data_IF_964959848842
#
_entry.id   IF_964959848842
#
_cell.length_a   1.000
_cell.length_b   1.000
_cell.length_c   1.000
_cell.angle_alpha   90.00
_cell.angle_beta   90.00
_cell.angle_gamma   90.00
#
_symmetry.space_group_name_H-M   'P 1'
#
loop_
_entity.id
_entity.type
_entity.pdbx_description
1 polymer ?
#
# COMPACT_ATOMS: atom_id res chain seq x y z
N UNK A 1 -22.11 -42.41 86.36
CA UNK A 1 -22.37 -41.01 86.09
C UNK A 1 -22.27 -40.73 84.78
N UNK A 2 -23.02 -40.68 83.71
CA UNK A 2 -23.61 -41.17 82.38
C UNK A 2 -23.33 -39.33 81.32
N UNK A 3 -22.28 -39.45 80.88
CA UNK A 3 -22.00 -38.07 79.80
C UNK A 3 -22.95 -38.38 78.39
N UNK A 4 -24.10 -37.67 78.00
CA UNK A 4 -24.09 -38.01 76.77
C UNK A 4 -23.58 -37.13 75.86
N UNK A 5 -23.28 -36.97 74.80
CA UNK A 5 -22.50 -36.05 74.02
C UNK A 5 -23.04 -36.03 72.70
N UNK A 6 -24.16 -35.20 72.60
CA UNK A 6 -24.84 -34.03 71.50
C UNK A 6 -24.26 -33.91 70.58
N UNK A 7 -24.11 -35.17 69.47
CA UNK A 7 -23.28 -34.61 68.36
C UNK A 7 -24.57 -33.54 67.20
N UNK A 8 -23.56 -31.85 66.97
CA UNK A 8 -24.98 -31.39 65.98
C UNK A 8 -24.25 -31.71 64.77
N UNK A 9 -25.14 -32.10 63.43
CA UNK A 9 -24.87 -32.42 62.30
C UNK A 9 -24.61 -31.03 61.55
N UNK A 10 -23.77 -30.02 61.36
CA UNK A 10 -24.21 -29.09 61.14
C UNK A 10 -23.83 -29.26 59.58
N UNK A 11 -24.81 -29.40 58.47
CA UNK A 11 -25.49 -29.12 57.17
C UNK A 11 -24.45 -28.24 56.02
N UNK A 12 -23.80 -28.19 55.49
CA UNK A 12 -23.79 -26.88 54.49
C UNK A 12 -24.40 -26.40 53.50
N UNK A 13 -25.55 -25.92 53.49
CA UNK A 13 -26.28 -25.45 52.43
C UNK A 13 -25.24 -25.16 51.21
N UNK A 14 -25.22 -25.80 50.61
CA UNK A 14 -24.25 -25.34 48.87
C UNK A 14 -25.58 -24.39 48.26
N UNK A 15 -25.06 -22.94 48.42
CA UNK A 15 -26.13 -22.66 47.36
C UNK A 15 -25.17 -22.22 46.08
N UNK A 16 -25.54 -22.83 44.70
CA UNK A 16 -25.30 -23.07 43.74
C UNK A 16 -25.82 -21.71 43.08
N UNK A 17 -24.62 -20.71 43.05
CA UNK A 17 -25.66 -19.22 42.03
C UNK A 17 -25.26 -19.85 40.71
N UNK A 18 -25.95 -20.10 40.03
CA UNK A 18 -26.48 -20.14 38.19
C UNK A 18 -26.04 -18.72 38.07
N UNK A 19 -24.92 -18.82 37.41
CA UNK A 19 -24.58 -17.36 36.56
C UNK A 19 -25.12 -17.64 35.68
N UNK A 20 -25.87 -16.50 34.96
CA UNK A 20 -26.23 -16.85 33.46
C UNK A 20 -25.17 -16.24 32.73
N UNK A 21 -25.60 -17.65 31.74
CA UNK A 21 -24.34 -17.62 30.16
C UNK A 21 -24.42 -16.29 29.67
N UNK A 22 -23.78 -15.28 29.90
CA UNK A 22 -23.56 -13.59 28.71
C UNK A 22 -23.55 -14.59 27.14
N UNK A 23 -25.05 -14.41 26.50
CA UNK A 23 -25.09 -14.69 25.19
C UNK A 23 -24.01 -14.08 24.23
N UNK A 24 -23.12 -14.05 23.71
CA UNK A 24 -22.37 -13.40 23.27
C UNK A 24 -23.39 -12.47 21.89
N UNK A 25 -23.02 -10.88 22.08
CA UNK A 25 -23.83 -10.48 21.23
C UNK A 25 -23.47 -10.71 19.67
N UNK A 26 -24.90 -10.78 19.14
CA UNK A 26 -24.22 -11.07 17.22
C UNK A 26 -23.46 -10.21 16.44
N UNK A 27 -21.88 -10.66 16.74
CA UNK A 27 -21.00 -9.58 15.59
C UNK A 27 -21.41 -9.20 14.41
N UNK A 28 -22.00 -8.01 14.06
CA UNK A 28 -22.36 -7.57 12.68
C UNK A 28 -21.18 -7.60 11.90
N UNK A 29 -20.63 -8.61 10.81
CA UNK A 29 -20.40 -8.40 9.98
C UNK A 29 -20.36 -6.92 9.27
N UNK A 30 -18.52 -6.18 9.28
CA UNK A 30 -18.51 -5.20 9.00
C UNK A 30 -17.71 -5.23 7.55
N UNK A 31 -18.94 -4.71 6.33
CA UNK A 31 -18.45 -4.81 5.49
C UNK A 31 -17.03 -3.76 4.80
N UNK A 32 -16.30 -4.55 4.52
CA UNK A 32 -15.10 -3.41 4.23
C UNK A 32 -15.78 -1.89 3.72
N UNK A 33 -15.84 -0.61 3.31
CA UNK A 33 -15.71 0.10 2.63
C UNK A 33 -14.57 -0.14 1.62
N UNK A 34 -15.24 0.29 -0.17
CA UNK A 34 -14.18 -0.26 -0.99
C UNK A 34 -13.96 1.36 -1.33
N UNK A 35 -12.68 1.59 -1.86
CA UNK A 35 -12.30 2.54 -2.93
C UNK A 35 -12.02 2.54 -4.49
N UNK A 36 -12.62 3.60 -4.97
CA UNK A 36 -11.97 3.46 -6.44
C UNK A 36 -10.47 4.43 -6.22
N UNK A 37 -9.83 3.62 -6.86
CA UNK A 37 -7.94 4.43 -7.34
C UNK A 37 -8.32 4.43 -8.60
N UNK A 38 -7.42 5.28 -9.04
CA UNK A 38 -6.85 5.62 -10.37
C UNK A 38 -5.20 5.11 -10.80
N UNK A 39 -4.73 4.12 -11.50
CA UNK A 39 -3.38 3.79 -11.81
C UNK A 39 -3.20 4.00 -13.25
N UNK A 40 -1.79 4.56 -13.06
CA UNK A 40 -1.27 4.78 -14.64
C UNK A 40 -0.26 4.00 -14.89
N UNK A 41 -0.58 3.20 -16.02
CA UNK A 41 0.49 1.96 -16.84
C UNK A 41 1.07 3.00 -18.19
N UNK A 42 2.53 2.40 -18.92
CA UNK A 42 2.59 2.98 -19.60
C UNK A 42 1.90 2.00 -20.92
N UNK A 43 1.42 3.03 -22.03
CA UNK A 43 0.72 2.17 -23.09
C UNK A 43 2.24 2.47 -23.96
N UNK A 44 2.14 0.71 -24.44
CA UNK A 44 3.02 0.77 -25.24
C UNK A 44 3.13 0.79 -26.91
N UNK A 45 1.77 0.51 -27.18
CA UNK A 45 1.27 0.87 -28.86
C UNK A 45 1.77 2.98 -28.96
N UNK A 46 1.32 3.48 -28.12
CA UNK A 46 1.80 5.20 -28.01
C UNK A 46 3.13 5.34 -27.94
N UNK A 47 3.40 4.45 -26.95
CA UNK A 47 5.12 4.67 -26.70
C UNK A 47 5.94 3.94 -27.47
N UNK A 48 5.81 3.53 -28.35
CA UNK A 48 7.13 2.86 -29.68
C UNK A 48 6.69 3.90 -30.79
N UNK A 49 5.49 4.49 -30.83
CA UNK A 49 4.92 5.63 -32.47
C UNK A 49 5.37 6.88 -31.14
N UNK A 50 6.21 6.99 -30.31
CA UNK A 50 6.47 8.72 -29.44
C UNK A 50 5.19 9.80 -29.37
N UNK A 51 4.27 8.98 -29.26
CA UNK A 51 2.40 9.74 -29.18
C UNK A 51 2.69 9.64 -27.49
N UNK A 52 2.98 11.35 -27.03
CA UNK A 52 2.36 11.36 -25.65
C UNK A 52 1.00 11.95 -25.21
N UNK A 53 0.37 11.61 -24.18
CA UNK A 53 1.11 11.13 -22.97
C UNK A 53 1.85 9.57 -22.88
N UNK A 54 2.74 9.05 -22.78
CA UNK A 54 2.62 7.53 -22.76
C UNK A 54 2.14 6.57 -21.43
N UNK A 55 1.55 7.51 -20.61
CA UNK A 55 0.95 6.43 -19.92
C UNK A 55 -0.78 6.88 -19.68
N UNK A 56 -1.72 5.59 -19.34
CA UNK A 56 -2.79 5.16 -19.67
C UNK A 56 -3.37 4.98 -18.70
N UNK A 57 -4.33 5.89 -17.72
CA UNK A 57 -4.99 5.67 -16.48
C UNK A 57 -6.62 4.43 -16.66
N UNK A 58 -5.98 3.83 -15.68
CA UNK A 58 -6.90 2.27 -15.16
C UNK A 58 -7.95 2.86 -14.12
N UNK A 59 -8.62 2.12 -13.88
CA UNK A 59 -9.32 2.16 -12.54
C UNK A 59 -9.44 1.01 -11.74
N UNK A 60 -9.05 0.48 -10.27
CA UNK A 60 -9.55 -0.36 -9.19
C UNK A 60 -9.78 0.01 -7.82
N UNK A 61 -10.53 -1.15 -8.07
CA UNK A 61 -11.15 -0.99 -6.61
C UNK A 61 -10.89 -1.85 -5.43
N UNK A 62 -10.40 -1.50 -4.49
CA UNK A 62 -9.52 -1.74 -3.42
C UNK A 62 -10.15 -1.58 -2.06
N UNK A 63 -10.38 -2.44 -0.90
CA UNK A 63 -11.02 -2.25 0.26
C UNK A 63 -9.91 -0.53 0.67
N UNK A 64 -10.88 0.10 1.85
CA UNK A 64 -10.29 1.35 2.19
C UNK A 64 -8.95 1.24 2.61
N UNK A 65 -8.02 1.67 2.32
CA UNK A 65 -6.77 1.72 2.24
C UNK A 65 -6.30 3.14 3.86
N UNK A 66 -5.08 3.01 4.28
CA UNK A 66 -4.77 4.03 5.57
C UNK A 66 -4.11 5.35 4.41
N UNK A 67 -3.21 4.73 3.31
CA UNK A 67 -3.21 6.12 2.73
C UNK A 67 -3.43 5.83 0.77
N UNK A 68 -4.01 6.46 0.58
CA UNK A 68 -4.06 6.73 -1.15
C UNK A 68 -2.74 6.59 -1.53
N UNK A 69 -1.93 7.26 -1.76
CA UNK A 69 -0.82 7.16 -2.55
C UNK A 69 -0.22 6.43 -2.19
N UNK A 70 -0.29 5.39 -1.36
CA UNK A 70 0.60 4.44 -1.05
C UNK A 70 0.01 3.24 -1.92
N UNK A 71 -1.17 3.36 -2.31
CA UNK A 71 -2.11 2.07 -2.39
C UNK A 71 -2.16 1.90 -3.57
N UNK A 72 -1.85 3.64 -4.09
CA UNK A 72 -1.94 3.46 -5.82
C UNK A 72 -0.49 3.00 -5.99
N UNK A 73 0.88 3.02 -5.76
CA UNK A 73 2.06 2.56 -6.08
C UNK A 73 1.75 1.26 -5.65
N UNK A 74 1.03 0.50 -4.85
CA UNK A 74 0.70 -0.85 -4.44
C UNK A 74 0.45 -1.12 -5.97
N UNK A 75 -0.67 -0.89 -6.09
CA UNK A 75 -1.16 -1.37 -7.36
C UNK A 75 -0.41 -1.33 -8.88
N UNK A 76 0.61 -0.21 -9.19
CA UNK A 76 1.23 0.20 -10.22
C UNK A 76 2.69 -1.27 -10.22
N UNK A 77 3.00 -1.24 -8.56
CA UNK A 77 4.15 -2.39 -8.87
C UNK A 77 3.23 -3.67 -8.71
N UNK A 78 1.85 -3.92 -9.10
CA UNK A 78 1.31 -5.21 -8.81
C UNK A 78 1.61 -5.46 -10.70
N UNK A 79 1.12 -4.35 -11.47
CA UNK A 79 0.96 -4.16 -12.80
C UNK A 79 -0.13 -4.23 -13.29
N UNK A 80 -0.40 -4.29 -14.39
CA UNK A 80 -1.45 -4.55 -15.32
C UNK A 80 -1.93 -6.20 -15.10
N UNK A 81 -3.60 -5.54 -15.26
CA UNK A 81 -4.00 -7.44 -15.27
C UNK A 81 -3.86 -7.75 -16.61
N UNK A 82 -4.44 -9.50 -17.09
CA UNK A 82 -4.19 -9.91 -18.34
C UNK A 82 -5.09 -9.26 -19.57
N UNK A 83 -5.91 -8.81 -19.01
CA UNK A 83 -7.27 -7.54 -20.15
C UNK A 83 -6.29 -6.67 -20.34
N UNK A 84 -5.81 -5.57 -19.19
CA UNK A 84 -5.26 -4.65 -19.27
C UNK A 84 -3.32 -4.44 -20.42
N UNK A 85 -2.75 -5.82 -20.28
CA UNK A 85 -2.07 -6.58 -21.01
C UNK A 85 -2.15 -6.51 -22.18
N UNK A 86 -3.50 -7.32 -22.58
CA UNK A 86 -3.99 -7.41 -23.94
C UNK A 86 -4.40 -6.22 -24.99
N UNK A 87 -4.40 -5.01 -24.19
CA UNK A 87 -4.51 -3.79 -24.83
C UNK A 87 -3.15 -3.19 -24.12
N UNK A 88 -2.36 -3.87 -24.23
CA UNK A 88 -0.81 -2.52 -24.38
C UNK A 88 -0.55 -2.18 -23.33
N UNK A 89 -0.92 -2.50 -22.34
CA UNK A 89 -0.62 -1.77 -21.16
C UNK A 89 0.29 -2.65 -20.40
N UNK A 90 1.24 -1.82 -19.77
CA UNK A 90 3.03 -2.48 -19.37
C UNK A 90 3.54 -1.46 -18.21
N UNK A 91 4.42 -1.71 -17.23
CA UNK A 91 5.11 -1.53 -16.12
C UNK A 91 6.33 -1.32 -16.66
N UNK A 92 7.01 -0.20 -16.82
CA UNK A 92 8.46 -0.26 -17.13
C UNK A 92 8.91 0.02 -15.96
N UNK A 93 9.44 -1.39 -15.34
CA UNK A 93 10.07 -1.72 -13.83
C UNK A 93 11.40 -1.12 -13.95
N UNK A 94 12.45 -0.77 -14.54
CA UNK A 94 13.94 -0.67 -14.76
C UNK A 94 14.99 -1.01 -13.47
N UNK A 95 14.51 -2.52 -13.63
CA UNK A 95 14.83 -3.35 -12.36
C UNK A 95 14.38 -3.35 -11.24
N UNK A 96 13.66 -2.11 -10.50
CA UNK A 96 12.79 -2.34 -9.31
C UNK A 96 11.87 -3.19 -9.25
N UNK A 97 11.14 -3.76 -8.27
CA UNK A 97 10.68 -4.54 -7.74
C UNK A 97 9.31 -4.31 -6.80
N UNK A 98 9.23 -3.15 -6.39
CA UNK A 98 8.48 -2.73 -5.52
C UNK A 98 9.07 -1.69 -4.92
N UNK A 99 8.45 -0.91 -3.53
CA UNK A 99 9.32 -0.24 -2.94
C UNK A 99 8.66 -0.90 -1.31
N UNK A 100 9.82 -0.09 -0.51
CA UNK A 100 9.49 -0.02 0.56
C UNK A 100 8.90 0.29 1.71
N UNK A 101 9.22 1.69 1.51
CA UNK A 101 8.40 3.28 2.08
C UNK A 101 8.03 3.82 1.31
N UNK A 102 6.66 4.70 1.71
CA UNK A 102 6.83 6.46 0.59
C UNK A 102 6.19 7.53 2.22
N UNK A 103 7.16 8.30 2.19
CA UNK A 103 6.66 9.16 2.86
C UNK A 103 6.33 10.21 2.30
N UNK A 104 5.38 11.11 2.89
CA UNK A 104 4.28 12.48 1.99
C UNK A 104 4.91 13.74 3.09
N UNK A 105 5.89 14.53 3.18
CA UNK A 105 5.95 15.60 4.08
C UNK A 105 6.39 16.84 3.68
N UNK A 106 5.82 18.38 3.74
CA UNK A 106 6.01 19.37 2.83
C UNK A 106 5.76 19.16 1.71
N UNK A 107 4.76 19.00 0.86
CA UNK A 107 4.80 18.50 -0.53
C UNK A 107 5.54 18.11 -0.99
N UNK A 108 6.69 16.95 -0.43
CA UNK A 108 7.28 16.04 -1.06
C UNK A 108 7.15 14.59 -0.37
N UNK A 109 6.99 13.89 -1.82
CA UNK A 109 7.07 12.56 -1.65
C UNK A 109 7.91 11.89 -1.94
N UNK A 110 8.53 10.64 -1.18
CA UNK A 110 9.80 10.13 -0.85
C UNK A 110 9.51 8.76 -0.93
N UNK A 111 9.95 7.95 -2.47
CA UNK A 111 9.71 7.07 -2.67
C UNK A 111 11.12 5.92 -2.85
N UNK A 112 11.23 5.10 -1.81
CA UNK A 112 12.05 4.58 -1.65
C UNK A 112 11.88 2.91 -2.92
N UNK A 113 12.96 2.70 -3.38
CA UNK A 113 12.67 1.20 -3.90
C UNK A 113 13.33 0.05 -3.86
N UNK A 114 12.44 -0.82 -4.42
CA UNK A 114 12.99 -1.87 -3.82
C UNK A 114 13.62 -2.89 -5.12
N UNK A 115 14.98 -3.72 -5.58
CA UNK A 115 15.65 -4.31 -6.35
C UNK A 115 16.43 -3.03 -6.87
N UNK A 116 17.24 -3.73 -8.11
CA UNK A 116 18.39 -3.24 -8.38
C UNK A 116 17.94 -2.57 -9.72
N UNK A 117 17.43 -1.01 -9.48
CA UNK A 117 17.24 -0.26 -10.50
C UNK A 117 18.31 -0.03 -11.93
N UNK A 118 18.26 -0.02 -12.99
CA UNK A 118 18.77 0.23 -14.00
C UNK A 118 18.10 0.75 -15.14
N UNK A 119 18.46 2.12 -15.12
CA UNK A 119 17.95 2.81 -17.19
C UNK A 119 18.54 2.38 -18.12
N UNK A 120 19.48 1.22 -18.26
CA UNK A 120 20.18 0.77 -19.22
C UNK A 120 20.53 1.63 -20.61
N UNK A 121 20.58 2.87 -19.75
CA UNK A 121 20.63 4.74 -20.77
C UNK A 121 19.20 4.50 -21.46
N UNK A 122 17.65 4.12 -21.40
CA UNK A 122 16.59 4.42 -21.41
C UNK A 122 16.12 6.03 -20.83
N UNK A 123 15.37 7.00 -21.41
CA UNK A 123 15.16 8.11 -20.86
C UNK A 123 13.61 7.77 -20.36
N UNK A 124 13.38 6.76 -20.30
CA UNK A 124 11.48 6.13 -19.58
C UNK A 124 11.95 4.88 -18.92
N UNK A 125 11.68 5.43 -17.51
CA UNK A 125 11.68 4.30 -16.48
C UNK A 125 10.82 4.55 -15.93
N UNK A 126 11.03 3.45 -14.83
CA UNK A 126 9.38 3.71 -13.11
C UNK A 126 9.41 4.92 -12.89
N UNK A 127 10.89 5.95 -12.39
CA UNK A 127 10.50 7.09 -12.23
C UNK A 127 9.18 8.26 -13.00
N UNK A 128 9.11 7.67 -14.36
CA UNK A 128 8.11 8.44 -14.94
C UNK A 128 6.83 7.68 -14.20
N UNK A 129 6.44 6.23 -14.52
CA UNK A 129 5.67 6.30 -14.16
C UNK A 129 4.99 6.38 -12.52
N UNK A 130 6.27 6.44 -11.51
CA UNK A 130 5.59 6.78 -10.07
C UNK A 130 5.23 8.17 -10.41
N UNK A 131 5.84 9.24 -11.36
CA UNK A 131 5.36 10.26 -11.37
C UNK A 131 4.08 10.39 -11.29
N UNK A 132 3.87 10.19 -12.77
CA UNK A 132 2.35 10.14 -13.08
C UNK A 132 1.10 9.77 -12.27
N UNK A 133 1.71 8.47 -11.23
CA UNK A 133 0.68 8.03 -10.04
C UNK A 133 0.82 8.89 -8.85
N UNK A 134 1.73 9.38 -8.67
CA UNK A 134 1.60 10.65 -7.17
C UNK A 134 1.41 12.18 -7.53
N UNK A 135 1.92 12.32 -9.07
CA UNK A 135 1.20 13.57 -9.08
C UNK A 135 -0.26 13.69 -9.85
N UNK A 136 -1.07 12.91 -9.15
CA UNK A 136 -2.41 13.06 -9.38
C UNK A 136 -3.30 13.74 -8.04
N UNK A 137 -2.39 13.58 -7.56
CA UNK A 137 -2.66 14.35 -5.93
C UNK A 137 -2.11 15.19 -4.97
N UNK A 138 -2.82 16.01 -5.25
CA UNK A 138 -2.57 18.22 -5.02
C UNK A 138 -1.54 18.29 -4.08
N UNK A 139 -1.93 17.55 -2.89
CA UNK A 139 -0.85 17.04 -1.68
C UNK A 139 0.90 17.00 -2.21
N UNK A 140 1.10 16.54 -3.23
CA UNK A 140 2.14 16.15 -3.44
C UNK A 140 2.74 17.29 -4.81
N UNK A 141 3.99 17.81 -4.20
CA UNK A 141 4.28 19.00 -5.46
C UNK A 141 5.65 18.09 -5.91
N UNK A 142 6.89 17.78 -5.14
CA UNK A 142 8.04 16.82 -5.99
C UNK A 142 7.61 15.74 -5.13
N UNK A 143 8.54 14.70 -6.15
CA UNK A 143 8.51 13.61 -5.68
C UNK A 143 10.21 13.12 -5.93
N UNK A 144 10.32 12.48 -4.65
CA UNK A 144 12.33 12.02 -4.55
C UNK A 144 12.32 10.73 -4.47
N UNK A 145 13.04 10.14 -5.82
CA UNK A 145 12.90 8.74 -6.13
C UNK A 145 14.06 7.87 -5.10
N UNK A 146 14.32 6.98 -4.05
CA UNK A 146 15.74 6.72 -3.96
C UNK A 146 15.38 5.50 -4.44
N UNK A 147 17.22 4.99 -4.39
CA UNK A 147 17.24 3.44 -4.68
C UNK A 147 17.23 2.48 -3.56
N UNK A 148 17.40 0.94 -3.55
CA UNK A 148 17.85 0.37 -2.80
C UNK A 148 18.87 0.76 -1.57
N UNK A 149 19.66 1.41 -1.85
CA UNK A 149 21.07 1.90 -1.10
C UNK A 149 20.58 3.05 -0.44
N UNK A 150 19.31 3.77 -0.20
CA UNK A 150 18.96 5.01 -0.46
C UNK A 150 19.59 6.73 -0.43
N UNK A 151 20.08 6.27 -1.95
CA UNK A 151 20.24 7.17 -2.31
C UNK A 151 19.30 7.63 -3.84
N UNK A 152 19.46 8.79 -3.64
CA UNK A 152 18.99 9.84 -4.59
C UNK A 152 20.32 11.04 -5.01
N UNK A 153 19.85 11.92 -6.80
CA UNK A 153 21.08 12.63 -7.14
C UNK A 153 20.79 13.68 -5.89
N UNK A 154 19.20 14.33 -5.76
CA UNK A 154 19.46 15.75 -4.95
C UNK A 154 18.93 15.30 -3.60
N UNK A 155 18.72 14.71 -2.37
CA UNK A 155 18.53 14.40 -1.20
C UNK A 155 17.91 15.93 -0.53
N UNK A 156 18.26 16.83 -1.03
CA UNK A 156 17.88 17.95 -0.14
C UNK A 156 17.04 18.91 -0.99
N UNK A 157 16.28 20.03 -0.48
CA UNK A 157 15.49 21.13 -1.10
C UNK A 157 13.93 20.77 -1.69
N UNK A 158 13.36 21.60 -2.24
CA UNK A 158 12.06 21.47 -3.08
C UNK A 158 12.06 21.45 -4.25
N UNK A 159 12.50 19.95 -4.85
CA UNK A 159 13.09 20.06 -5.87
C UNK A 159 12.19 18.15 -6.12
N UNK A 160 11.75 17.71 -7.53
CA UNK A 160 12.04 16.14 -8.26
C UNK A 160 13.48 15.96 -8.10
N UNK A 161 13.84 14.46 -8.00
CA UNK A 161 14.63 13.87 -7.96
C UNK A 161 14.69 12.25 -8.06
N UNK A 162 15.67 11.73 -8.95
CA UNK A 162 15.88 10.54 -8.84
C UNK A 162 17.31 9.40 -8.74
N UNK A 163 17.62 8.27 -8.47
CA UNK A 163 18.48 7.80 -8.20
C UNK A 163 19.61 7.86 -9.05
N UNK A 164 20.82 7.92 -9.14
CA UNK A 164 21.72 7.70 -10.30
C UNK A 164 21.57 6.55 -11.74
N UNK A 165 20.84 4.98 -10.62
CA UNK A 165 20.96 3.95 -11.40
C UNK A 165 18.71 4.19 -12.61
N UNK A 166 18.35 5.91 -12.21
CA UNK A 166 17.95 5.68 -13.20
C UNK A 166 18.28 6.80 -14.29
N UNK A 167 19.04 7.37 -14.29
CA UNK A 167 19.37 8.44 -15.53
C UNK A 167 19.73 7.69 -16.39
N UNK A 168 19.78 8.55 -17.62
CA UNK A 168 19.78 8.04 -18.87
C UNK A 168 21.52 7.38 -18.83
#
# INVERSE_FOLDING_TARGET
MRRVFYLILMLPLMIQACSPARTPAPTVPVTPTAVTLTVYFTDMPRFQVGTEPYETAVTRTVPEPASLPEAVLSQLFLGPTEVEKAQGLEVVLSGATGFSKLTIENGIARVYLTGTCASNGATYTIANLIDANLKQFSEIQWIKIYDQSNETERPDGQSGSIPFCLEP
#
